data_IF_698205605237
#
_entry.id   IF_698205605237
#
_cell.length_a   1.000
_cell.length_b   1.000
_cell.length_c   1.000
_cell.angle_alpha   90.00
_cell.angle_beta   90.00
_cell.angle_gamma   90.00
#
_symmetry.space_group_name_H-M   'P 1'
#
loop_
_entity.id
_entity.type
_entity.pdbx_description
1 polymer ?
#
# COMPACT_ATOMS: atom_id res chain seq x y z
N UNK A 1 26.39 14.56 10.12
CA UNK A 1 26.30 14.05 9.10
C UNK A 1 25.38 13.72 8.42
N UNK A 2 25.21 14.06 6.66
CA UNK A 2 24.21 13.83 6.09
C UNK A 2 23.87 12.97 5.34
N UNK A 3 22.68 12.15 6.16
CA UNK A 3 22.33 11.04 5.37
C UNK A 3 21.44 11.18 3.90
N UNK A 4 22.44 10.12 2.94
CA UNK A 4 21.82 10.73 2.11
C UNK A 4 20.98 9.47 1.53
N UNK A 5 19.65 10.29 1.36
CA UNK A 5 18.66 8.74 1.27
C UNK A 5 18.88 8.45 -0.88
N UNK A 6 18.60 6.98 -0.84
CA UNK A 6 18.57 6.52 -2.19
C UNK A 6 17.39 6.36 -2.66
N UNK A 7 16.63 6.31 -3.80
CA UNK A 7 15.13 5.60 -3.79
C UNK A 7 15.59 4.99 -5.50
N UNK A 8 14.66 3.83 -4.99
CA UNK A 8 14.51 2.81 -6.25
C UNK A 8 13.17 3.04 -7.16
N UNK A 9 13.74 3.26 -8.37
CA UNK A 9 13.01 3.60 -9.52
C UNK A 9 12.22 2.29 -10.06
N UNK A 10 10.82 2.43 -10.32
CA UNK A 10 10.46 1.25 -11.27
C UNK A 10 10.05 2.21 -12.62
N UNK A 11 9.95 1.96 -13.66
CA UNK A 11 9.49 2.45 -14.80
C UNK A 11 8.57 1.35 -15.27
N UNK A 12 7.54 2.53 -16.27
CA UNK A 12 6.68 1.41 -16.79
C UNK A 12 7.02 0.61 -17.93
N UNK A 13 7.85 0.13 -18.33
CA UNK A 13 8.68 -0.67 -18.94
C UNK A 13 9.31 -1.86 -18.69
N UNK A 14 9.10 -1.72 -17.11
CA UNK A 14 9.37 -2.77 -16.15
C UNK A 14 8.45 -3.63 -15.24
N UNK A 15 6.77 -3.30 -15.33
CA UNK A 15 6.01 -3.47 -15.29
C UNK A 15 5.59 -5.27 -14.84
N UNK A 16 6.54 -6.00 -15.69
CA UNK A 16 5.94 -7.43 -15.78
C UNK A 16 7.15 -8.01 -14.48
N UNK A 17 8.39 -7.51 -13.98
CA UNK A 17 9.38 -7.78 -12.96
C UNK A 17 8.82 -6.94 -11.94
N UNK A 18 7.98 -6.20 -11.56
CA UNK A 18 7.76 -5.51 -10.63
C UNK A 18 6.56 -5.95 -9.71
N UNK A 19 6.51 -5.65 -8.25
CA UNK A 19 5.88 -6.64 -7.78
C UNK A 19 4.50 -5.39 -7.98
N UNK A 20 3.42 -6.38 -7.67
CA UNK A 20 1.98 -6.18 -7.66
C UNK A 20 1.36 -4.62 -6.73
N UNK A 21 2.09 -4.44 -5.59
CA UNK A 21 1.97 -2.93 -4.91
C UNK A 21 2.61 -1.89 -5.25
N UNK A 22 3.38 -2.21 -6.15
CA UNK A 22 4.56 -1.15 -6.58
C UNK A 22 3.62 -0.88 -8.29
N UNK A 23 3.43 -1.95 -8.91
CA UNK A 23 2.38 -1.29 -10.34
C UNK A 23 1.29 -0.81 -9.61
N UNK A 24 0.91 -0.68 -9.01
CA UNK A 24 -0.66 0.48 -8.56
C UNK A 24 0.36 1.95 -8.52
N UNK A 25 1.95 1.90 -8.37
CA UNK A 25 2.18 3.21 -7.91
C UNK A 25 2.74 4.08 -9.46
N UNK A 26 2.80 2.78 -10.32
CA UNK A 26 2.99 3.60 -11.58
C UNK A 26 1.73 3.50 -12.76
N UNK A 27 0.65 3.89 -11.88
CA UNK A 27 -1.00 3.92 -12.46
C UNK A 27 -1.25 5.12 -11.99
N UNK A 28 -0.27 6.17 -11.53
CA UNK A 28 -1.18 7.21 -10.68
C UNK A 28 -1.82 8.25 -11.48
N UNK A 29 -1.57 8.64 -12.74
CA UNK A 29 -2.29 9.63 -13.18
C UNK A 29 -3.65 8.67 -13.94
N UNK A 30 -3.96 7.71 -13.71
CA UNK A 30 -5.11 7.11 -14.19
C UNK A 30 -6.06 7.53 -13.29
N UNK A 31 -7.05 8.08 -14.50
CA UNK A 31 -8.58 8.62 -13.12
C UNK A 31 -8.00 9.76 -12.45
N UNK A 32 -7.03 11.00 -12.97
CA UNK A 32 -7.22 11.97 -12.86
C UNK A 32 -7.97 12.79 -13.64
N UNK A 33 -8.56 13.98 -13.20
CA UNK A 33 -8.98 14.91 -14.10
C UNK A 33 -8.74 15.98 -15.45
N UNK A 34 -8.93 15.57 -16.48
CA UNK A 34 -8.12 15.84 -17.77
C UNK A 34 -7.46 16.98 -17.73
N UNK A 35 -7.97 18.24 -16.92
CA UNK A 35 -6.91 19.44 -16.68
C UNK A 35 -5.42 19.08 -16.32
N UNK A 36 -5.81 18.16 -15.26
CA UNK A 36 -4.24 18.01 -14.21
C UNK A 36 -3.85 16.83 -15.17
N UNK A 37 -4.23 15.99 -16.10
CA UNK A 37 -3.24 15.44 -16.75
C UNK A 37 -2.37 16.10 -18.12
N UNK A 38 -2.72 17.51 -18.36
CA UNK A 38 -2.07 17.92 -19.21
C UNK A 38 -0.75 18.55 -19.37
N UNK A 39 -0.43 18.48 -18.05
CA UNK A 39 0.83 18.77 -17.39
C UNK A 39 1.74 17.93 -16.21
N UNK A 40 1.58 16.40 -16.55
CA UNK A 40 2.04 15.72 -15.54
C UNK A 40 2.83 14.92 -16.75
N UNK A 41 4.55 15.20 -16.28
CA UNK A 41 5.52 14.82 -16.45
C UNK A 41 5.95 13.29 -16.10
N UNK A 42 6.09 12.84 -17.16
CA UNK A 42 6.13 11.29 -16.95
C UNK A 42 6.32 10.37 -16.15
N UNK A 43 7.44 11.33 -15.18
CA UNK A 43 7.62 10.33 -13.99
C UNK A 43 7.16 10.26 -12.58
N UNK A 44 5.13 10.83 -13.08
CA UNK A 44 4.32 10.52 -12.20
C UNK A 44 3.68 9.05 -12.54
N UNK A 45 3.97 8.63 -13.56
CA UNK A 45 3.73 7.02 -13.56
C UNK A 45 4.88 6.55 -13.20
N UNK A 46 6.18 6.74 -12.68
CA UNK A 46 7.04 5.55 -12.11
C UNK A 46 7.07 5.49 -10.79
N UNK A 47 7.02 3.66 -10.37
CA UNK A 47 6.83 3.58 -9.28
C UNK A 47 8.09 3.52 -8.22
N UNK A 48 8.39 5.21 -7.47
CA UNK A 48 9.52 5.64 -7.18
C UNK A 48 9.40 5.12 -5.28
N UNK A 49 10.19 4.55 -4.71
CA UNK A 49 10.14 4.31 -3.28
C UNK A 49 11.78 4.57 -2.65
N UNK A 50 11.47 4.67 -1.54
CA UNK A 50 12.78 4.69 -0.30
C UNK A 50 13.55 3.52 -0.24
N UNK A 51 15.24 3.75 -0.52
CA UNK A 51 15.60 2.37 -0.54
C UNK A 51 15.60 1.41 0.62
N UNK A 52 15.74 1.89 1.83
CA UNK A 52 14.89 1.35 2.96
C UNK A 52 13.57 0.68 3.26
N UNK A 53 12.84 1.39 2.72
CA UNK A 53 11.43 1.15 2.48
C UNK A 53 11.01 -0.24 1.52
N UNK A 54 11.43 0.26 0.52
CA UNK A 54 11.80 -0.84 -0.47
C UNK A 54 12.21 -2.38 -0.06
N UNK A 55 13.24 -2.28 0.92
CA UNK A 55 14.15 -3.32 1.56
C UNK A 55 13.18 -4.33 2.44
N UNK A 56 12.64 -3.09 3.77
CA UNK A 56 11.80 -3.85 4.21
C UNK A 56 10.44 -4.65 3.74
N UNK A 57 10.22 -3.44 2.92
CA UNK A 57 9.06 -4.10 2.28
C UNK A 57 9.17 -5.63 1.29
N UNK A 58 10.06 -5.60 0.89
CA UNK A 58 10.82 -6.93 -0.15
C UNK A 58 10.97 -7.93 0.93
N UNK A 59 11.54 -7.78 2.19
CA UNK A 59 11.42 -8.76 3.73
C UNK A 59 10.26 -8.84 4.14
N UNK A 60 9.46 -8.15 4.02
CA UNK A 60 8.00 -8.44 4.51
C UNK A 60 7.18 -9.42 3.39
N UNK A 61 7.38 -9.62 1.96
CA UNK A 61 6.82 -10.42 1.39
C UNK A 61 7.53 -11.32 1.06
N UNK A 62 8.79 -11.46 1.49
CA UNK A 62 9.76 -12.91 1.25
C UNK A 62 9.07 -13.60 2.46
N UNK A 63 8.76 -12.79 3.87
CA UNK A 63 8.56 -13.70 4.82
C UNK A 63 7.21 -14.09 5.29
N UNK A 64 6.10 -13.35 4.49
CA UNK A 64 4.51 -13.51 4.22
C UNK A 64 4.13 -14.88 4.02
N UNK A 65 4.96 -15.58 3.66
CA UNK A 65 5.11 -17.10 4.05
C UNK A 65 4.80 -17.68 5.07
N UNK A 66 4.07 -18.98 5.38
CA UNK A 66 3.89 -19.68 6.89
C UNK A 66 5.38 -19.93 7.30
N UNK A 67 5.58 -20.07 8.43
CA UNK A 67 6.72 -20.50 9.68
C UNK A 67 7.68 -18.92 9.56
N UNK A 68 7.72 -17.79 9.27
CA UNK A 68 8.03 -16.88 9.35
C UNK A 68 7.53 -15.59 10.45
N UNK A 69 6.76 -16.00 10.53
CA UNK A 69 5.93 -14.81 11.38
C UNK A 69 6.79 -13.87 12.09
N UNK A 70 7.93 -14.23 13.02
CA UNK A 70 8.38 -13.21 13.78
C UNK A 70 9.46 -12.44 12.88
N UNK A 71 9.89 -13.16 11.37
CA UNK A 71 10.27 -12.31 10.70
C UNK A 71 10.05 -11.40 9.88
N UNK A 72 8.60 -11.61 9.58
CA UNK A 72 7.93 -10.58 8.97
C UNK A 72 6.95 -9.38 9.94
N UNK A 73 7.08 -9.73 11.44
CA UNK A 73 6.52 -8.52 12.51
C UNK A 73 8.05 -8.13 12.37
N UNK A 74 9.04 -8.14 11.85
CA UNK A 74 10.44 -6.99 12.46
C UNK A 74 10.36 -6.19 10.60
N UNK A 75 10.25 -7.29 9.89
CA UNK A 75 10.22 -6.37 8.54
C UNK A 75 8.60 -5.31 8.24
N UNK A 76 7.71 -5.44 8.90
CA UNK A 76 6.90 -4.28 9.22
C UNK A 76 6.81 -3.59 10.39
N UNK A 77 7.79 -3.57 11.26
CA UNK A 77 8.10 -3.12 11.93
C UNK A 77 9.32 -2.08 11.56
N UNK A 78 9.88 -2.21 10.74
CA UNK A 78 10.92 -1.66 9.98
C UNK A 78 10.50 -0.15 9.04
N UNK A 79 9.48 -0.72 8.15
CA UNK A 79 8.72 -0.23 7.28
C UNK A 79 8.42 1.31 8.55
N UNK A 80 7.51 0.84 9.78
CA UNK A 80 6.92 1.82 10.46
C UNK A 80 8.13 2.65 11.18
N UNK A 81 9.48 2.18 11.37
CA UNK A 81 10.26 3.34 11.68
C UNK A 81 10.73 4.10 10.69
N UNK A 82 11.38 3.43 9.67
CA UNK A 82 11.06 4.07 8.64
C UNK A 82 10.11 5.06 8.12
N UNK A 83 9.12 5.48 8.45
CA UNK A 83 8.40 5.97 8.11
C UNK A 83 8.24 7.29 9.50
N UNK A 84 8.28 6.94 10.52
CA UNK A 84 8.45 7.84 11.56
C UNK A 84 9.70 8.42 11.83
N UNK A 85 10.95 7.65 11.53
CA UNK A 85 12.39 8.55 11.50
C UNK A 85 12.42 9.10 10.45
N UNK A 86 11.98 9.17 9.43
CA UNK A 86 12.28 9.75 7.76
C UNK A 86 11.83 11.18 7.64
N UNK A 87 12.93 11.75 8.25
CA UNK A 87 12.78 13.22 8.28
C UNK A 87 13.06 13.85 6.55
N UNK A 88 12.87 13.30 5.69
CA UNK A 88 13.62 13.83 4.31
C UNK A 88 12.73 12.84 3.02
N UNK A 89 12.14 11.70 3.04
CA UNK A 89 11.69 10.87 2.29
C UNK A 89 11.06 11.80 1.21
N UNK A 90 11.37 11.76 0.13
CA UNK A 90 10.14 12.53 -0.84
C UNK A 90 9.19 11.79 -1.34
N UNK A 91 9.25 10.37 -0.83
CA UNK A 91 8.02 9.61 -1.11
C UNK A 91 7.41 8.65 -0.34
N UNK A 92 6.86 9.77 0.56
CA UNK A 92 6.39 9.11 2.27
C UNK A 92 4.44 9.01 1.52
N UNK A 93 3.92 9.17 0.75
CA UNK A 93 2.97 8.82 0.26
C UNK A 93 2.92 7.34 -0.56
N UNK A 94 4.01 7.18 -0.80
CA UNK A 94 4.62 5.54 -1.34
C UNK A 94 4.92 4.91 -0.11
N UNK A 95 5.31 5.51 0.13
CA UNK A 95 5.60 4.34 1.98
C UNK A 95 4.57 3.93 2.97
N UNK A 96 3.43 4.69 2.64
CA UNK A 96 2.15 4.84 3.43
C UNK A 96 1.74 3.67 2.62
N UNK A 97 1.49 3.88 1.12
CA UNK A 97 0.69 2.95 0.31
C UNK A 97 1.10 1.53 1.02
N UNK A 98 2.75 1.32 1.09
CA UNK A 98 3.24 -0.49 0.59
C UNK A 98 2.94 -0.58 2.29
N UNK A 99 3.11 0.45 3.33
CA UNK A 99 2.96 0.14 4.35
C UNK A 99 1.08 -0.56 4.65
N UNK A 100 0.52 0.20 4.30
CA UNK A 100 -1.10 -0.07 4.02
C UNK A 100 -1.21 -1.43 3.34
N UNK A 101 -0.89 -1.37 2.66
CA UNK A 101 -1.15 -2.90 1.55
C UNK A 101 -0.57 -4.05 2.58
N UNK A 102 0.30 -3.81 3.13
CA UNK A 102 1.24 -4.68 4.08
C UNK A 102 -0.21 -4.98 5.66
N UNK A 103 -0.64 -3.92 6.14
CA UNK A 103 -1.39 -3.91 7.34
C UNK A 103 -2.70 -4.41 6.74
N UNK A 104 -3.25 -4.55 5.11
CA UNK A 104 -4.53 -4.82 4.31
C UNK A 104 -4.22 -6.83 4.38
N UNK A 105 -2.76 -6.81 4.14
CA UNK A 105 -2.44 -8.42 3.86
C UNK A 105 -2.60 -9.65 4.77
N UNK A 106 -2.01 -8.73 5.93
CA UNK A 106 -2.33 -9.13 7.71
C UNK A 106 -3.65 -8.76 8.21
N UNK A 107 -4.79 -8.59 7.47
CA UNK A 107 -6.26 -8.83 7.94
C UNK A 107 -6.37 -7.30 8.85
N UNK A 108 -5.24 -6.51 8.99
CA UNK A 108 -5.24 -4.90 10.08
C UNK A 108 -6.15 -4.03 9.21
N UNK A 109 -7.18 -3.59 9.27
CA UNK A 109 -7.86 -3.13 8.17
C UNK A 109 -8.24 -1.71 8.79
N UNK A 110 -8.31 -1.45 9.90
CA UNK A 110 -8.14 -0.08 10.28
C UNK A 110 -6.83 0.82 10.49
N UNK A 111 -5.92 -0.14 10.56
CA UNK A 111 -4.21 0.41 10.01
C UNK A 111 -4.05 0.78 8.60
N UNK A 112 -4.45 -0.25 7.63
CA UNK A 112 -4.38 0.18 6.33
C UNK A 112 -4.85 1.10 6.10
N UNK A 113 -6.19 1.65 6.26
CA UNK A 113 -7.19 2.65 6.26
C UNK A 113 -6.84 3.75 6.73
N UNK A 114 -5.96 3.95 8.28
CA UNK A 114 -5.32 5.02 8.09
C UNK A 114 -4.03 5.15 7.55
N UNK A 115 -2.93 4.57 7.26
CA UNK A 115 -2.36 4.47 6.39
C UNK A 115 -2.45 5.16 4.86
N UNK A 116 -3.62 4.75 4.08
CA UNK A 116 -3.86 5.05 2.76
C UNK A 116 -4.87 6.31 2.82
N UNK A 117 -5.58 6.90 4.14
CA UNK A 117 -5.66 8.52 4.51
C UNK A 117 -4.47 9.65 4.57
N UNK A 118 -3.32 8.77 5.19
CA UNK A 118 -2.12 9.64 5.35
C UNK A 118 -1.41 9.71 4.03
N UNK A 119 -1.58 8.45 2.90
CA UNK A 119 -0.76 8.79 1.76
C UNK A 119 -1.55 9.66 1.47
N UNK A 120 -2.93 10.40 0.93
CA UNK A 120 -3.59 10.81 0.47
C UNK A 120 -3.93 11.95 0.95
N UNK A 121 -3.03 12.41 2.07
CA UNK A 121 -2.80 14.18 2.77
C UNK A 121 -1.74 14.36 2.41
N UNK A 122 -0.80 13.81 2.33
CA UNK A 122 0.63 14.06 1.73
C UNK A 122 0.56 14.55 0.10
N UNK A 123 -0.41 13.14 -0.55
CA UNK A 123 -0.50 13.52 -1.93
C UNK A 123 -2.02 13.51 -2.37
N UNK A 124 -2.95 14.43 -2.74
CA UNK A 124 -4.20 14.09 -2.94
C UNK A 124 -4.58 13.80 -4.39
N UNK A 125 -3.72 14.07 -5.20
CA UNK A 125 -3.94 13.48 -6.48
C UNK A 125 -2.82 12.49 -6.97
N UNK A 126 -3.00 11.77 -8.37
CA UNK A 126 -2.10 11.59 -8.35
C UNK A 126 -1.11 10.04 -7.57
N UNK A 127 -2.26 9.47 -6.90
CA UNK A 127 -1.78 8.61 -5.52
C UNK A 127 -2.46 7.11 -5.70
N UNK A 128 -1.64 6.24 -5.61
CA UNK A 128 -2.47 4.53 -5.84
C UNK A 128 -3.22 4.68 -4.50
N UNK A 129 -3.23 4.99 -2.99
CA UNK A 129 -4.09 4.88 -2.07
C UNK A 129 -5.74 5.17 -2.13
N UNK A 130 -6.25 5.47 -3.31
CA UNK A 130 -7.55 5.45 -3.86
C UNK A 130 -7.74 4.26 -4.17
N UNK A 131 -6.75 3.31 -5.38
CA UNK A 131 -6.99 2.32 -5.53
C UNK A 131 -7.00 1.28 -4.45
N UNK A 132 -5.93 1.23 -3.53
CA UNK A 132 -6.19 0.64 -2.08
C UNK A 132 -7.16 0.58 -1.59
N UNK A 133 -7.78 1.88 -1.45
CA UNK A 133 -9.20 2.27 -0.65
C UNK A 133 -10.39 1.28 -1.31
N UNK A 134 -10.26 1.88 -2.66
CA UNK A 134 -11.22 0.55 -3.21
C UNK A 134 -11.30 -0.98 -2.94
N UNK A 135 -10.13 -1.52 -2.95
CA UNK A 135 -9.98 -2.80 -2.20
C UNK A 135 -10.25 -3.39 -0.99
N UNK A 136 -9.83 -2.13 -0.67
CA UNK A 136 -10.10 -2.27 1.37
C UNK A 136 -11.79 -2.17 1.45
N UNK A 137 -12.55 -1.52 1.06
CA UNK A 137 -13.49 -1.24 0.74
C UNK A 137 -14.46 -2.98 0.27
N UNK A 138 -14.10 -3.07 -0.81
CA UNK A 138 -14.62 -4.60 -1.27
C UNK A 138 -14.20 -5.81 -0.19
N UNK A 139 -13.50 -5.82 0.48
CA UNK A 139 -12.55 -6.86 1.10
C UNK A 139 -14.35 -6.37 2.56
N UNK A 140 -13.99 -5.55 3.05
CA UNK A 140 -14.99 -5.19 4.19
C UNK A 140 -16.57 -5.56 3.79
N UNK A 141 -16.94 -5.44 2.91
CA UNK A 141 -18.23 -5.67 2.11
C UNK A 141 -17.89 -7.49 2.27
N UNK A 142 -17.11 -7.86 1.97
CA UNK A 142 -17.35 -9.45 1.55
C UNK A 142 -17.27 -9.83 2.69
N UNK A 143 -16.62 -9.08 3.54
CA UNK A 143 -16.94 -10.28 4.95
C UNK A 143 -18.26 -9.95 5.50
N UNK A 144 -18.80 -8.87 5.66
CA UNK A 144 -19.99 -8.30 5.94
C UNK A 144 -21.34 -8.92 5.75
N UNK A 145 -21.42 -9.61 4.13
CA UNK A 145 -22.06 -10.42 3.51
C UNK A 145 -21.82 -12.10 3.90
N UNK A 146 -20.84 -12.95 4.28
CA UNK A 146 -20.21 -13.82 5.28
C UNK A 146 -20.87 -13.93 6.57
N UNK A 147 -21.58 -12.97 6.82
CA UNK A 147 -21.67 -12.95 8.09
C UNK A 147 -23.39 -13.14 8.08
N UNK A 148 -23.70 -12.47 7.42
CA UNK A 148 -25.23 -12.48 7.90
C UNK A 148 -26.11 -13.85 6.89
N UNK A 149 -25.33 -14.88 6.29
CA UNK A 149 -26.10 -15.96 5.68
C UNK A 149 -25.96 -16.93 6.96
N UNK A 150 -25.45 -17.01 7.78
CA UNK A 150 -25.13 -18.00 9.39
C UNK A 150 -25.99 -17.75 10.25
N UNK A 151 -26.95 -16.45 10.28
CA UNK A 151 -28.14 -16.24 11.27
C UNK A 151 -29.17 -16.72 10.92
N UNK A 152 -29.94 -17.20 10.01
CA UNK A 152 -30.86 -17.72 10.03
C UNK A 152 -31.29 -18.90 9.72
N UNK A 153 -30.90 -20.17 10.38
CA UNK A 153 -31.04 -21.73 10.29
C UNK A 153 -31.06 -21.88 11.90
N UNK A 154 -31.65 -21.25 12.88
CA UNK A 154 -32.67 -21.94 14.01
C UNK A 154 -33.34 -21.13 14.89
N UNK A 155 -34.66 -21.59 14.10
CA UNK A 155 -36.18 -21.62 14.50
C UNK A 155 -37.07 -22.25 13.54
N UNK A 156 -37.10 -23.80 13.49
CA UNK A 156 -38.57 -24.86 13.26
C UNK A 156 -38.41 -25.89 13.45
N UNK A 157 -38.65 -26.09 14.85
CA UNK A 157 -39.16 -27.45 15.49
C UNK A 157 -40.44 -27.34 16.79
N UNK A 158 -41.24 -27.22 16.27
CA UNK A 158 -42.18 -27.56 17.17
C UNK A 158 -43.03 -28.24 17.02
#
# INVERSE_FOLDING_TARGET
QTQTSYSVVYLPSEISITPKPLRMEMFRSTGAPSELTKHTDSWFDWGIVDSLMCLSFFQYLNFSRPGNEKHKEVAMYNMIHVIKTGLRYFHRDTAFNLLGYSFMHENQLTNAYSCFNQSLKIRPYHNAAKFYLGLLFNRIHATNRGHTHYGNSSDISS
#
